data_IF_284083996454
#
_entry.id   IF_284083996454
#
_cell.length_a   1.000
_cell.length_b   1.000
_cell.length_c   1.000
_cell.angle_alpha   90.00
_cell.angle_beta   90.00
_cell.angle_gamma   90.00
#
_symmetry.space_group_name_H-M   'P 1'
#
loop_
_entity.id
_entity.type
_entity.pdbx_description
1 polymer ?
#
# COMPACT_ATOMS: atom_id res chain seq x y z
N UNK A 1 24.59 -18.03 12.64
CA UNK A 1 24.02 -17.53 11.81
C UNK A 1 22.49 -18.54 12.05
N UNK A 2 21.25 -18.01 11.78
CA UNK A 2 19.99 -18.91 11.76
C UNK A 2 19.45 -18.86 10.99
N UNK A 3 19.13 -19.92 10.41
CA UNK A 3 18.59 -20.24 9.20
C UNK A 3 17.12 -20.67 9.20
N UNK A 4 15.95 -20.24 8.80
CA UNK A 4 14.63 -20.70 9.12
C UNK A 4 14.55 -21.30 7.71
N UNK A 5 13.96 -22.71 7.39
CA UNK A 5 13.62 -22.68 5.80
C UNK A 5 12.25 -23.56 6.04
N UNK A 6 11.20 -23.19 5.59
CA UNK A 6 9.54 -23.73 5.24
C UNK A 6 9.69 -24.29 4.26
N UNK A 7 9.06 -25.57 4.54
CA UNK A 7 8.86 -26.43 3.62
C UNK A 7 7.01 -26.33 2.77
N UNK A 8 6.61 -25.20 2.16
CA UNK A 8 5.42 -24.95 1.58
C UNK A 8 5.17 -26.28 0.57
N UNK A 9 4.24 -26.72 1.16
CA UNK A 9 3.27 -27.63 -0.29
C UNK A 9 3.83 -28.86 -0.66
N UNK A 10 3.10 -30.12 -1.25
CA UNK A 10 3.45 -31.63 -1.63
C UNK A 10 4.15 -31.56 -2.83
N UNK A 11 4.80 -30.35 -3.28
CA UNK A 11 5.77 -29.99 -4.92
C UNK A 11 7.09 -29.70 -4.54
N UNK A 12 7.86 -31.17 -4.24
CA UNK A 12 9.60 -30.75 -3.27
C UNK A 12 10.57 -29.70 -4.09
N UNK A 13 9.99 -28.80 -4.89
CA UNK A 13 11.29 -28.36 -5.59
C UNK A 13 11.51 -26.54 -5.09
N UNK A 14 10.95 -25.99 -4.36
CA UNK A 14 11.09 -24.81 -3.67
C UNK A 14 10.95 -25.01 -2.20
N UNK A 15 12.23 -24.26 -1.53
CA UNK A 15 12.57 -24.00 0.00
C UNK A 15 13.09 -22.74 -0.02
N UNK A 16 12.03 -21.96 0.68
CA UNK A 16 12.08 -20.70 1.07
C UNK A 16 12.99 -20.31 1.96
N UNK A 17 14.40 -19.64 1.98
CA UNK A 17 15.06 -19.39 3.06
C UNK A 17 15.40 -18.33 3.92
N UNK A 18 15.38 -18.35 5.14
CA UNK A 18 15.02 -16.55 5.24
C UNK A 18 16.36 -17.10 6.31
N UNK A 19 17.57 -15.76 6.19
CA UNK A 19 18.44 -15.61 6.77
C UNK A 19 17.61 -14.35 7.87
N UNK A 20 18.46 -14.55 9.44
CA UNK A 20 18.06 -13.95 10.13
C UNK A 20 19.09 -13.45 10.90
N UNK A 21 18.62 -12.16 11.00
CA UNK A 21 19.92 -11.02 12.42
C UNK A 21 19.39 -10.94 13.61
N UNK A 22 20.58 -11.01 14.47
CA UNK A 22 19.76 -11.20 16.29
C UNK A 22 18.93 -9.86 16.12
N UNK A 23 18.16 -9.39 16.77
CA UNK A 23 17.71 -8.11 17.03
C UNK A 23 18.42 -7.09 17.75
N UNK A 24 19.31 -7.73 18.98
CA UNK A 24 20.08 -7.33 19.96
C UNK A 24 21.73 -7.96 19.79
N UNK A 25 22.55 -7.07 19.43
CA UNK A 25 24.00 -7.62 19.86
C UNK A 25 24.16 -8.23 21.51
N UNK A 26 23.67 -8.93 21.75
CA UNK A 26 23.56 -9.38 23.20
C UNK A 26 25.70 -10.11 23.42
N UNK A 27 26.67 -9.53 24.26
CA UNK A 27 27.90 -9.96 24.44
C UNK A 27 27.04 -11.26 24.96
N UNK A 28 27.99 -12.38 24.79
CA UNK A 28 28.10 -13.75 25.46
C UNK A 28 26.64 -14.76 25.17
N UNK A 29 25.87 -14.82 24.57
CA UNK A 29 25.46 -15.93 24.70
C UNK A 29 24.17 -16.40 25.52
N UNK A 30 23.75 -15.51 26.07
CA UNK A 30 22.05 -15.84 26.68
C UNK A 30 21.67 -14.61 26.46
N UNK A 31 19.97 -15.37 26.28
CA UNK A 31 18.95 -14.08 25.97
C UNK A 31 18.96 -13.47 24.36
N UNK A 32 20.13 -14.06 23.79
CA UNK A 32 19.43 -13.43 22.16
C UNK A 32 18.59 -13.89 21.53
N UNK A 33 17.56 -12.80 21.29
CA UNK A 33 16.19 -13.25 20.55
C UNK A 33 16.29 -12.80 19.12
N UNK A 34 15.91 -13.91 17.91
CA UNK A 34 15.46 -13.78 16.68
C UNK A 34 14.52 -13.84 15.83
N UNK A 35 13.88 -13.45 15.29
CA UNK A 35 12.45 -12.77 15.07
C UNK A 35 12.56 -12.74 13.43
N UNK A 36 11.87 -13.95 12.88
CA UNK A 36 11.28 -13.91 11.60
C UNK A 36 9.74 -14.41 11.09
N UNK A 37 9.33 -13.59 9.94
CA UNK A 37 7.96 -13.80 9.93
C UNK A 37 8.52 -14.80 8.01
N UNK A 38 7.49 -16.03 8.69
CA UNK A 38 6.81 -17.14 7.63
C UNK A 38 5.70 -17.32 7.39
N UNK A 39 5.54 -17.97 6.11
CA UNK A 39 4.00 -17.80 5.31
C UNK A 39 3.25 -18.61 6.47
N UNK A 40 2.12 -18.60 6.47
CA UNK A 40 1.26 -19.17 6.96
C UNK A 40 1.12 -20.55 5.97
N UNK A 41 0.76 -21.60 6.95
CA UNK A 41 0.30 -23.14 6.05
C UNK A 41 1.55 -24.09 5.80
N UNK A 42 2.38 -23.52 6.84
CA UNK A 42 3.51 -24.71 6.27
C UNK A 42 3.24 -25.77 7.67
N UNK A 43 3.76 -26.40 6.73
CA UNK A 43 3.03 -27.96 7.43
C UNK A 43 4.09 -28.77 8.81
N UNK A 44 5.51 -28.55 7.88
CA UNK A 44 6.45 -28.32 9.18
C UNK A 44 7.78 -27.11 8.75
N UNK A 45 8.02 -26.70 9.67
CA UNK A 45 9.25 -25.37 9.58
C UNK A 45 10.20 -26.18 10.35
N UNK A 46 11.19 -25.84 9.71
CA UNK A 46 12.78 -26.33 9.87
C UNK A 46 13.42 -24.92 10.73
N UNK A 47 14.04 -24.40 11.88
CA UNK A 47 15.16 -23.56 12.54
C UNK A 47 16.62 -24.63 12.23
N UNK A 48 17.20 -24.08 11.09
CA UNK A 48 18.70 -24.20 10.80
C UNK A 48 19.84 -23.80 11.92
N UNK A 49 20.37 -23.71 12.80
CA UNK A 49 21.40 -23.59 13.18
C UNK A 49 23.02 -23.34 12.87
N UNK A 50 23.55 -22.36 11.74
CA UNK A 50 25.28 -23.16 11.57
C UNK A 50 26.16 -21.99 12.33
N UNK A 51 27.34 -22.47 12.52
CA UNK A 51 28.12 -22.22 13.21
C UNK A 51 29.11 -21.25 12.41
N UNK A 52 29.72 -19.82 12.51
CA UNK A 52 30.44 -19.28 11.31
C UNK A 52 31.77 -19.91 10.75
N UNK A 53 32.01 -21.01 11.21
CA UNK A 53 33.29 -21.49 11.06
C UNK A 53 33.24 -23.26 10.21
N UNK A 54 31.87 -23.25 10.41
CA UNK A 54 31.53 -24.68 9.75
C UNK A 54 30.66 -24.89 8.49
N UNK A 55 30.88 -25.53 7.48
CA UNK A 55 30.29 -25.63 6.13
C UNK A 55 29.80 -27.11 6.31
N UNK A 56 29.73 -27.65 7.51
CA UNK A 56 29.41 -29.07 7.70
C UNK A 56 28.09 -29.26 8.82
N UNK A 57 26.61 -29.40 8.08
CA UNK A 57 25.40 -30.27 8.85
C UNK A 57 25.02 -29.12 10.19
N UNK A 58 24.13 -28.51 9.48
CA UNK A 58 23.56 -27.72 10.65
C UNK A 58 22.69 -28.58 11.16
N UNK A 59 22.52 -28.14 12.73
CA UNK A 59 21.79 -28.38 13.44
C UNK A 59 20.55 -27.80 13.19
N UNK A 60 18.73 -28.92 12.94
CA UNK A 60 18.36 -28.71 13.11
C UNK A 60 17.17 -29.07 13.59
N UNK A 61 16.04 -27.99 14.12
CA UNK A 61 14.74 -28.19 14.97
C UNK A 61 13.71 -28.04 13.76
N UNK A 62 13.03 -28.82 14.21
CA UNK A 62 11.43 -29.25 13.36
C UNK A 62 10.69 -28.35 14.80
N UNK A 63 10.29 -27.42 13.99
CA UNK A 63 8.97 -26.57 14.39
C UNK A 63 7.66 -26.65 14.85
N UNK A 64 7.23 -27.58 14.31
CA UNK A 64 5.41 -28.07 13.77
C UNK A 64 5.14 -27.71 12.50
N UNK A 65 3.55 -27.97 12.76
CA UNK A 65 2.96 -26.80 12.01
C UNK A 65 2.62 -25.74 12.78
N UNK A 66 2.84 -24.52 11.58
CA UNK A 66 2.35 -22.51 11.63
C UNK A 66 1.16 -22.19 11.43
N UNK A 67 0.41 -21.87 12.43
CA UNK A 67 -1.09 -21.88 11.54
C UNK A 67 -1.00 -20.20 11.47
N UNK A 68 -2.07 -19.52 10.68
CA UNK A 68 -2.11 -18.21 9.92
C UNK A 68 -2.38 -17.33 11.50
N UNK A 69 -2.21 -16.52 11.73
CA UNK A 69 -2.68 -15.03 12.83
C UNK A 69 -1.62 -15.63 14.09
N UNK A 70 -1.04 -16.64 14.00
CA UNK A 70 -0.37 -16.87 15.33
C UNK A 70 1.16 -16.54 15.93
N UNK A 71 1.50 -16.21 16.33
CA UNK A 71 2.71 -16.24 16.96
C UNK A 71 3.67 -17.17 17.94
N UNK A 72 4.94 -17.83 17.43
CA UNK A 72 5.29 -18.85 18.02
C UNK A 72 6.83 -18.30 18.73
N UNK A 73 6.99 -18.79 20.03
CA UNK A 73 7.93 -18.22 20.34
C UNK A 73 9.00 -19.42 20.71
N UNK A 74 9.89 -20.02 20.10
CA UNK A 74 10.79 -20.88 20.24
C UNK A 74 11.67 -20.70 21.80
N UNK A 75 11.48 -21.25 22.94
CA UNK A 75 12.57 -21.11 24.04
C UNK A 75 13.79 -22.46 24.05
N UNK A 76 14.82 -22.04 23.22
CA UNK A 76 15.87 -22.89 23.01
C UNK A 76 17.42 -22.85 23.87
N UNK A 77 18.00 -23.89 24.34
CA UNK A 77 19.27 -23.97 24.58
C UNK A 77 20.15 -24.88 23.46
N UNK A 78 20.98 -23.80 23.20
CA UNK A 78 22.11 -24.07 22.66
C UNK A 78 23.03 -24.79 23.00
N UNK A 79 24.04 -25.86 22.56
CA UNK A 79 24.90 -26.20 23.09
C UNK A 79 26.05 -26.74 21.98
N UNK A 80 26.87 -27.23 22.37
CA UNK A 80 28.07 -27.27 21.23
C UNK A 80 27.81 -28.25 20.24
N UNK A 81 27.09 -29.33 20.44
CA UNK A 81 26.64 -30.09 19.42
C UNK A 81 24.90 -30.57 19.52
N UNK A 82 24.61 -29.95 20.17
CA UNK A 82 23.12 -30.34 20.68
C UNK A 82 22.03 -28.47 20.89
N UNK A 83 21.00 -28.88 20.06
CA UNK A 83 19.96 -28.15 20.13
C UNK A 83 18.17 -28.06 20.90
N UNK A 84 18.06 -27.74 21.96
CA UNK A 84 16.89 -28.55 23.05
C UNK A 84 15.72 -27.16 22.91
N UNK A 85 14.85 -27.74 22.30
CA UNK A 85 13.34 -27.10 22.45
C UNK A 85 13.27 -27.02 23.91
N UNK A 86 13.31 -25.74 24.84
CA UNK A 86 12.80 -26.05 26.08
C UNK A 86 11.32 -25.81 26.37
N UNK A 87 10.69 -24.70 25.48
CA UNK A 87 9.40 -24.89 25.61
C UNK A 87 8.82 -23.92 24.13
N UNK A 88 7.46 -23.92 23.93
CA UNK A 88 6.50 -23.35 22.58
C UNK A 88 5.89 -22.63 23.55
N UNK A 89 5.77 -20.89 23.55
CA UNK A 89 4.63 -20.25 23.65
C UNK A 89 4.00 -19.99 22.22
N UNK A 90 2.10 -20.20 21.99
CA UNK A 90 1.67 -19.71 20.94
C UNK A 90 1.14 -18.31 21.37
N UNK A 91 1.09 -17.55 20.57
CA UNK A 91 0.03 -16.22 21.01
C UNK A 91 -1.07 -16.17 19.58
N UNK A 92 -2.27 -15.08 19.88
CA UNK A 92 -2.45 -14.85 18.60
C UNK A 92 -2.01 -13.67 18.17
N UNK A 93 -1.78 -13.75 16.97
CA UNK A 93 -1.21 -12.29 16.45
C UNK A 93 -1.85 -11.26 16.45
N UNK A 94 -1.58 -10.06 17.47
CA UNK A 94 -2.11 -8.69 17.61
C UNK A 94 -3.16 -8.50 18.76
N UNK A 95 -3.05 -9.45 20.04
CA UNK A 95 -4.13 -9.27 20.99
C UNK A 95 -3.31 -9.26 22.19
N UNK A 96 -2.15 -9.94 22.95
CA UNK A 96 -1.08 -10.13 23.97
C UNK A 96 -0.28 -8.27 23.82
N UNK A 97 -0.42 -8.13 24.78
CA UNK A 97 0.67 -7.27 24.92
C UNK A 97 1.90 -8.42 25.73
N UNK A 98 2.95 -7.79 24.74
CA UNK A 98 4.27 -8.93 25.49
C UNK A 98 5.04 -7.12 26.49
N UNK A 99 4.83 -8.11 27.31
CA UNK A 99 5.34 -7.43 28.60
C UNK A 99 6.92 -7.38 28.41
N UNK A 100 8.09 -6.58 28.06
CA UNK A 100 9.24 -6.38 27.70
C UNK A 100 10.09 -6.06 26.63
N UNK A 101 9.25 -6.19 25.54
CA UNK A 101 10.17 -5.82 24.41
C UNK A 101 8.61 -5.58 23.26
N UNK A 102 8.72 -4.09 23.16
CA UNK A 102 7.51 -3.64 21.79
C UNK A 102 7.52 -3.68 20.89
N UNK A 103 7.34 -4.82 20.14
CA UNK A 103 7.03 -4.56 18.45
C UNK A 103 5.89 -4.21 18.06
N UNK A 104 5.39 -3.07 18.79
CA UNK A 104 4.65 -3.17 17.94
C UNK A 104 4.62 -2.10 16.20
N UNK A 105 4.23 -3.22 15.60
CA UNK A 105 4.32 -3.16 14.08
C UNK A 105 2.32 -2.45 14.03
N UNK A 106 3.22 -1.08 14.29
CA UNK A 106 2.14 -0.03 13.43
C UNK A 106 2.42 -0.11 11.65
N UNK A 107 1.48 -0.51 11.68
CA UNK A 107 1.90 -0.28 9.68
C UNK A 107 2.17 1.85 9.09
N UNK A 108 3.22 2.12 9.97
CA UNK A 108 3.04 3.46 9.44
C UNK A 108 3.06 4.00 7.95
N UNK A 109 2.75 5.07 7.61
CA UNK A 109 3.27 5.33 5.84
C UNK A 109 4.78 5.14 6.04
N UNK A 110 5.21 4.45 5.40
CA UNK A 110 6.61 4.32 5.03
C UNK A 110 6.83 4.32 3.91
N UNK A 111 7.86 5.28 3.67
CA UNK A 111 8.72 5.66 2.46
C UNK A 111 10.23 5.09 2.28
N UNK A 112 10.15 4.25 1.52
CA UNK A 112 11.83 3.80 1.18
C UNK A 112 12.13 4.14 -0.42
N UNK A 113 13.81 4.43 -0.30
CA UNK A 113 14.31 4.89 -1.01
C UNK A 113 16.06 4.07 -1.29
N UNK A 114 16.15 3.82 -2.93
CA UNK A 114 17.95 2.88 -2.86
C UNK A 114 18.83 3.83 -2.68
N UNK A 115 18.58 5.18 -2.81
CA UNK A 115 20.12 6.07 -2.73
C UNK A 115 18.96 7.32 -1.49
N UNK A 116 20.04 8.41 -1.19
CA UNK A 116 20.09 9.26 -0.25
C UNK A 116 18.86 10.33 -1.26
N UNK A 117 17.53 10.42 -0.11
CA UNK A 117 16.21 11.20 -0.61
C UNK A 117 16.01 12.71 0.21
N UNK A 118 15.44 13.54 0.02
CA UNK A 118 14.76 14.53 0.86
C UNK A 118 13.52 14.48 1.07
N UNK A 119 12.79 14.46 1.89
CA UNK A 119 11.22 14.60 2.20
C UNK A 119 11.19 16.21 2.52
N UNK A 120 10.27 16.65 2.21
CA UNK A 120 9.56 17.69 2.29
C UNK A 120 7.79 18.00 2.89
N UNK A 121 7.03 18.34 3.33
CA UNK A 121 5.81 18.32 3.28
C UNK A 121 5.50 20.13 3.23
N UNK A 122 5.02 20.56 2.24
CA UNK A 122 4.45 21.74 1.78
C UNK A 122 2.85 21.81 2.30
N UNK A 123 2.71 22.98 2.31
CA UNK A 123 1.01 23.76 2.76
C UNK A 123 1.13 24.95 1.93
N UNK A 124 -0.87 24.66 1.21
CA UNK A 124 -1.26 25.53 0.69
C UNK A 124 -2.36 25.78 1.60
N UNK A 125 -2.31 27.41 0.77
CA UNK A 125 -3.94 27.60 1.29
C UNK A 125 -4.21 28.07 2.52
N UNK A 126 -2.91 28.58 3.19
CA UNK A 126 -2.79 28.80 4.94
C UNK A 126 -3.17 27.71 5.62
N UNK A 127 -2.79 26.38 4.98
CA UNK A 127 -3.10 25.02 5.80
C UNK A 127 -1.64 24.85 6.91
N UNK A 128 -1.96 24.67 8.13
CA UNK A 128 -1.80 24.41 9.07
C UNK A 128 -1.35 23.06 9.34
N UNK A 129 -0.19 22.37 9.50
CA UNK A 129 0.31 21.37 9.08
C UNK A 129 0.18 20.96 11.40
N UNK A 130 -0.92 19.61 11.35
CA UNK A 130 -0.87 19.84 12.80
C UNK A 130 -0.85 18.06 13.47
N UNK A 131 -0.08 17.63 14.52
CA UNK A 131 -0.32 16.18 15.23
C UNK A 131 0.49 15.18 13.85
N UNK A 132 1.02 15.76 12.95
CA UNK A 132 1.91 14.52 12.68
C UNK A 132 3.38 14.54 13.02
N UNK A 133 4.15 13.28 12.58
CA UNK A 133 5.19 13.34 12.92
C UNK A 133 5.73 11.99 12.19
N UNK A 134 7.05 12.50 11.85
CA UNK A 134 7.70 11.62 11.53
C UNK A 134 9.34 10.52 12.06
N UNK A 135 9.62 9.99 11.52
CA UNK A 135 10.88 9.28 12.14
C UNK A 135 11.97 8.87 11.14
N UNK A 136 13.10 9.00 11.40
CA UNK A 136 14.20 8.31 10.40
C UNK A 136 14.43 7.18 10.77
N UNK A 137 15.09 5.85 10.09
CA UNK A 137 15.77 4.51 9.94
C UNK A 137 15.47 4.44 11.95
N UNK A 138 13.92 4.07 12.21
CA UNK A 138 13.34 3.70 13.63
C UNK A 138 14.20 4.68 14.61
N UNK A 139 14.42 5.63 14.22
CA UNK A 139 15.09 6.66 15.37
C UNK A 139 13.58 7.89 15.79
N UNK A 140 13.94 8.95 16.96
CA UNK A 140 12.89 9.53 17.67
C UNK A 140 12.12 10.08 16.67
N UNK A 141 10.73 10.08 16.87
CA UNK A 141 9.38 11.14 16.60
C UNK A 141 9.59 12.34 16.62
N UNK A 142 9.62 12.72 15.52
CA UNK A 142 9.80 14.60 15.30
C UNK A 142 8.27 15.28 14.81
N UNK A 143 8.08 16.27 15.10
CA UNK A 143 6.84 16.58 14.45
C UNK A 143 7.30 17.21 13.04
N UNK A 144 6.20 17.46 12.23
CA UNK A 144 6.64 17.60 10.77
C UNK A 144 6.39 19.14 10.66
N UNK A 145 7.18 19.89 10.05
CA UNK A 145 7.24 21.43 10.06
C UNK A 145 7.31 21.51 8.75
N UNK A 146 6.70 22.34 8.39
CA UNK A 146 6.01 23.29 7.13
C UNK A 146 7.55 23.21 6.19
N UNK A 147 7.78 22.81 5.31
CA UNK A 147 9.03 23.45 4.02
C UNK A 147 10.54 23.03 4.67
N UNK A 148 10.54 22.29 5.67
CA UNK A 148 11.88 21.70 6.66
C UNK A 148 12.16 20.38 5.84
N UNK A 149 13.26 20.10 5.89
CA UNK A 149 13.73 19.02 4.43
C UNK A 149 14.24 18.15 5.84
N UNK A 150 14.20 16.75 5.57
CA UNK A 150 14.42 15.93 5.93
C UNK A 150 15.21 14.74 5.22
N UNK A 151 16.29 13.90 5.70
CA UNK A 151 17.57 13.14 4.66
C UNK A 151 16.84 12.10 4.82
N UNK A 152 16.37 11.28 3.81
CA UNK A 152 16.59 9.72 4.44
C UNK A 152 16.69 8.44 3.25
N UNK A 153 16.69 7.73 3.35
CA UNK A 153 16.91 6.63 1.96
C UNK A 153 18.51 6.22 1.99
N UNK A 154 18.46 5.35 1.28
CA UNK A 154 20.50 4.41 1.22
C UNK A 154 20.72 3.82 2.64
N UNK A 155 21.55 4.60 2.76
CA UNK A 155 22.30 4.52 4.69
C UNK A 155 21.52 5.29 5.48
N UNK A 156 20.75 6.31 5.18
CA UNK A 156 19.80 6.98 6.30
C UNK A 156 18.98 6.01 6.76
N UNK A 157 18.72 4.76 6.01
CA UNK A 157 17.56 3.97 6.41
C UNK A 157 15.84 4.72 5.77
N UNK A 158 14.71 4.36 6.21
CA UNK A 158 13.01 4.45 5.73
C UNK A 158 12.48 6.04 6.36
N UNK A 159 12.47 6.39 5.90
CA UNK A 159 11.52 7.50 6.67
C UNK A 159 9.72 6.88 6.76
N UNK A 160 9.45 6.91 7.68
CA UNK A 160 8.00 6.88 8.69
C UNK A 160 7.27 8.54 9.05
N UNK A 161 5.86 8.46 8.24
CA UNK A 161 5.17 9.38 8.93
C UNK A 161 4.04 8.71 10.05
N UNK A 162 3.59 9.13 11.55
CA UNK A 162 2.06 8.49 12.22
C UNK A 162 1.41 10.29 12.51
N UNK A 163 0.37 10.40 12.72
CA UNK A 163 -0.35 11.41 13.30
C UNK A 163 -1.67 11.58 14.15
N UNK A 164 -2.11 12.28 14.42
CA UNK A 164 -3.20 12.28 15.56
C UNK A 164 -4.64 13.18 14.79
N UNK A 165 -4.12 13.77 13.29
CA UNK A 165 -5.27 14.65 13.00
C UNK A 165 -6.68 13.77 12.14
N UNK A 166 -7.60 13.93 12.70
CA UNK A 166 -8.62 12.87 12.14
C UNK A 166 -9.61 13.62 11.24
N UNK A 167 -9.09 14.70 10.84
CA UNK A 167 -9.40 15.04 9.57
C UNK A 167 -8.44 14.71 8.25
N UNK A 168 -7.37 14.71 8.75
CA UNK A 168 -6.10 14.00 7.83
C UNK A 168 -5.59 15.28 7.34
N UNK A 169 -4.81 15.59 5.79
CA UNK A 169 -3.45 16.22 5.80
C UNK A 169 -4.23 17.65 5.51
N UNK A 170 -5.65 17.54 5.04
CA UNK A 170 -6.20 18.84 4.27
C UNK A 170 -7.32 18.94 4.66
N UNK A 171 -7.93 20.30 4.53
CA UNK A 171 -9.18 21.13 4.63
C UNK A 171 -10.26 21.03 3.79
N UNK A 172 -9.37 21.48 2.75
CA UNK A 172 -10.33 21.32 1.26
C UNK A 172 -9.39 21.03 0.27
N UNK A 173 -9.84 21.29 -1.18
CA UNK A 173 -8.88 20.77 -2.59
C UNK A 173 -8.15 22.00 -2.44
N UNK A 174 -7.98 22.96 -2.06
CA UNK A 174 -7.01 24.14 -1.68
C UNK A 174 -6.68 24.38 -0.69
N UNK A 175 -7.21 23.92 0.62
CA UNK A 175 -6.34 24.17 1.35
C UNK A 175 -5.89 22.74 2.24
N UNK A 176 -4.05 22.30 1.60
CA UNK A 176 -3.76 21.19 1.97
C UNK A 176 -2.63 21.40 2.21
N UNK A 177 -1.77 19.95 2.20
CA UNK A 177 -0.34 19.85 2.24
C UNK A 177 -0.28 19.01 1.57
N UNK A 178 1.13 19.05 0.64
CA UNK A 178 1.81 18.07 -0.18
C UNK A 178 3.20 17.04 0.16
N UNK A 179 2.78 16.36 0.01
CA UNK A 179 4.51 15.61 0.41
C UNK A 179 5.45 15.99 -0.97
N UNK A 180 6.58 16.10 -1.12
CA UNK A 180 7.53 16.33 -1.87
C UNK A 180 9.03 15.71 -1.60
N UNK A 181 9.28 15.32 -2.78
CA UNK A 181 10.88 14.92 -2.99
C UNK A 181 11.73 15.17 -3.49
N UNK A 182 12.53 15.95 -3.13
CA UNK A 182 13.76 16.98 -3.65
C UNK A 182 14.36 16.48 -4.77
N UNK A 183 14.86 14.74 -4.94
CA UNK A 183 15.95 14.09 -5.55
C UNK A 183 15.35 13.63 -7.10
N UNK A 184 15.25 14.25 -7.97
CA UNK A 184 14.35 13.32 -8.72
C UNK A 184 14.68 12.04 -9.55
N UNK A 185 16.33 11.75 -9.27
CA UNK A 185 16.67 10.38 -9.72
C UNK A 185 16.35 9.52 -8.64
N UNK A 186 16.28 9.91 -7.67
CA UNK A 186 15.89 8.64 -6.23
C UNK A 186 14.70 8.64 -6.25
N UNK A 187 13.99 7.07 -6.80
CA UNK A 187 12.76 6.48 -6.90
C UNK A 187 12.17 6.63 -5.56
N UNK A 188 11.21 6.54 -4.84
CA UNK A 188 10.42 6.19 -3.68
C UNK A 188 9.25 5.09 -4.01
N UNK A 189 9.52 4.47 -2.89
CA UNK A 189 8.06 3.28 -2.54
C UNK A 189 7.26 3.88 -1.34
N UNK A 190 6.38 3.36 -1.27
CA UNK A 190 5.20 4.06 -0.14
C UNK A 190 4.62 3.15 0.37
N UNK A 191 4.52 2.75 1.37
CA UNK A 191 3.79 1.09 2.50
C UNK A 191 3.10 1.94 3.55
N UNK A 192 2.42 0.49 3.94
CA UNK A 192 1.53 1.10 5.24
C UNK A 192 0.01 1.43 4.75
N UNK A 193 -0.64 2.19 5.76
CA UNK A 193 -2.06 2.16 6.11
C UNK A 193 -2.24 3.89 6.49
N UNK A 194 -2.88 4.64 5.21
CA UNK A 194 -2.95 6.23 5.23
C UNK A 194 -3.82 6.22 6.97
N UNK A 195 -4.37 5.50 7.26
CA UNK A 195 -5.20 5.78 8.36
C UNK A 195 -4.39 5.94 9.78
N UNK A 196 -2.68 5.60 9.57
CA UNK A 196 -2.05 6.03 10.74
C UNK A 196 -2.06 7.38 10.67
N UNK A 197 -2.08 7.89 9.58
CA UNK A 197 -1.87 9.93 9.42
C UNK A 197 -3.20 10.79 10.38
N UNK A 198 -4.03 9.67 10.60
CA UNK A 198 -5.55 9.88 11.37
C UNK A 198 -5.17 9.69 12.91
N UNK A 199 -4.80 8.78 12.99
CA UNK A 199 -4.71 7.94 14.44
C UNK A 199 -3.92 7.03 14.49
N UNK A 200 -2.87 6.86 14.75
CA UNK A 200 -1.94 5.92 14.78
C UNK A 200 -2.09 4.39 15.76
N UNK A 201 -2.20 5.23 16.78
CA UNK A 201 -2.65 4.55 18.30
C UNK A 201 -4.24 3.34 17.50
N UNK A 202 -5.04 4.02 16.57
CA UNK A 202 -6.41 3.37 16.58
C UNK A 202 -7.00 3.51 15.21
N UNK A 203 -5.74 3.33 14.08
CA UNK A 203 -5.74 3.16 13.11
C UNK A 203 -7.11 2.86 12.56
N UNK A 204 -6.66 1.41 13.06
CA UNK A 204 -7.97 0.69 12.22
C UNK A 204 -9.66 0.82 12.76
N UNK A 205 -9.38 1.45 13.20
CA UNK A 205 -11.24 2.15 14.09
C UNK A 205 -11.56 3.61 14.09
N UNK A 206 -10.37 4.21 13.28
CA UNK A 206 -11.00 5.28 13.25
C UNK A 206 -11.21 5.65 12.35
N UNK A 207 -12.47 7.06 12.35
CA UNK A 207 -13.72 7.38 11.17
C UNK A 207 -12.84 8.24 10.60
N UNK A 208 -13.41 7.48 9.66
CA UNK A 208 -12.79 8.63 7.77
C UNK A 208 -13.46 9.26 7.43
N UNK A 209 -14.80 9.36 7.60
CA UNK A 209 -15.88 10.21 7.10
C UNK A 209 -15.53 11.42 6.95
N UNK A 210 -14.85 12.61 7.85
CA UNK A 210 -14.11 13.60 7.67
C UNK A 210 -12.63 13.73 7.02
N UNK A 211 -12.19 12.44 6.76
CA UNK A 211 -10.62 12.16 6.42
C UNK A 211 -10.39 13.10 5.66
N UNK A 212 -9.71 14.11 5.14
CA UNK A 212 -9.26 14.55 3.73
C UNK A 212 -7.59 14.38 3.51
N UNK A 213 -7.14 13.78 2.56
CA UNK A 213 -5.76 13.71 2.02
C UNK A 213 -6.01 14.20 0.31
N UNK A 214 -6.64 15.43 0.64
CA UNK A 214 -6.28 16.26 -0.79
C UNK A 214 -4.85 16.55 -1.22
N UNK A 215 -4.21 16.45 -2.54
CA UNK A 215 -3.21 16.41 -3.33
C UNK A 215 -2.06 16.12 -2.01
N UNK A 216 -2.28 15.00 -1.50
CA UNK A 216 -1.17 14.81 -0.62
C UNK A 216 0.15 14.49 -1.21
N UNK A 217 -0.18 13.48 -2.46
CA UNK A 217 0.87 13.34 -3.71
C UNK A 217 1.61 14.27 -4.71
N UNK A 218 0.94 14.97 -4.79
CA UNK A 218 0.47 16.22 -5.98
C UNK A 218 1.93 16.14 -6.88
N UNK A 219 2.14 15.60 -8.05
CA UNK A 219 3.05 15.78 -8.80
C UNK A 219 4.01 15.19 -8.19
N UNK A 220 4.50 14.37 -7.23
CA UNK A 220 5.05 13.28 -6.75
C UNK A 220 5.81 12.64 -7.79
N UNK A 221 6.39 12.64 -9.08
CA UNK A 221 6.68 11.92 -9.77
C UNK A 221 8.07 10.52 -9.49
N UNK A 222 8.58 11.17 -8.60
CA UNK A 222 9.10 9.79 -8.16
C UNK A 222 8.86 8.64 -7.43
N UNK A 223 7.32 8.83 -6.98
CA UNK A 223 6.89 7.79 -6.32
C UNK A 223 6.39 6.61 -6.85
N UNK A 224 6.60 5.71 -6.52
CA UNK A 224 6.44 4.55 -7.62
C UNK A 224 5.54 3.10 -6.98
N UNK A 225 5.01 3.34 -6.03
CA UNK A 225 3.92 2.78 -5.07
C UNK A 225 3.30 3.54 -4.16
N UNK A 226 1.79 3.49 -4.16
CA UNK A 226 0.59 4.12 -3.04
C UNK A 226 0.65 3.50 -1.88
N UNK A 227 0.70 4.14 -0.75
CA UNK A 227 -0.22 3.39 0.67
C UNK A 227 -1.27 2.47 0.31
N UNK A 228 -1.70 2.28 1.79
CA UNK A 228 -2.83 1.46 1.61
C UNK A 228 -3.98 2.48 2.01
N UNK A 229 -5.68 2.32 0.54
CA UNK A 229 -6.73 2.78 1.36
C UNK A 229 -7.43 2.17 1.20
N UNK A 230 -7.64 2.02 2.87
CA UNK A 230 -8.86 0.66 3.26
C UNK A 230 -10.08 1.26 3.68
N UNK A 231 -10.25 2.86 3.54
CA UNK A 231 -11.51 3.33 3.83
C UNK A 231 -12.81 3.01 3.12
N UNK A 232 -13.64 2.53 3.92
CA UNK A 232 -14.93 2.40 2.66
C UNK A 232 -16.53 3.43 2.98
N UNK A 233 -15.78 4.36 4.11
CA UNK A 233 -16.60 5.53 4.19
C UNK A 233 -16.02 6.83 4.26
N UNK A 234 -16.53 7.69 2.85
CA UNK A 234 -15.51 8.70 2.05
C UNK A 234 -16.03 10.30 2.58
N UNK A 235 -15.41 10.92 2.74
CA UNK A 235 -15.87 12.85 2.59
C UNK A 235 -15.84 12.76 1.08
N UNK A 236 -16.23 14.05 0.89
CA UNK A 236 -16.27 15.03 -0.09
C UNK A 236 -14.80 15.21 -0.38
N UNK A 237 -14.20 15.30 -1.34
CA UNK A 237 -12.78 15.11 -2.12
C UNK A 237 -12.11 14.57 -1.22
N UNK A 238 -12.08 13.65 -0.31
CA UNK A 238 -11.26 12.43 0.50
C UNK A 238 -9.64 12.51 -0.38
N UNK A 239 -9.81 12.38 -1.49
CA UNK A 239 -8.76 11.67 -2.20
C UNK A 239 -8.52 12.62 -3.86
N UNK A 240 -8.91 13.78 -3.29
CA UNK A 240 -9.30 14.62 -4.35
C UNK A 240 -7.60 14.96 -4.93
N UNK A 241 -7.26 14.69 -6.44
CA UNK A 241 -5.75 14.37 -6.95
C UNK A 241 -4.86 14.04 -5.87
N UNK A 242 -5.17 12.87 -5.64
CA UNK A 242 -3.90 12.80 -4.35
C UNK A 242 -2.54 12.03 -4.96
N UNK A 243 -2.76 11.55 -5.85
CA UNK A 243 -1.49 10.82 -6.62
C UNK A 243 -1.39 11.52 -8.38
N UNK A 244 -1.94 12.86 -8.53
CA UNK A 244 -1.90 13.34 -9.74
C UNK A 244 -0.56 13.90 -9.97
N UNK A 245 -0.18 13.30 -11.41
CA UNK A 245 1.02 12.98 -12.01
C UNK A 245 2.15 12.34 -11.47
N UNK A 246 1.86 11.61 -10.81
CA UNK A 246 3.01 10.52 -9.77
C UNK A 246 3.50 10.04 -11.44
N UNK A 247 4.23 10.45 -12.01
CA UNK A 247 4.37 10.15 -13.12
C UNK A 247 5.16 8.12 -13.20
N UNK A 248 5.73 8.19 -11.98
CA UNK A 248 6.82 6.83 -11.35
C UNK A 248 5.36 5.78 -11.06
N UNK A 249 4.30 6.20 -11.03
CA UNK A 249 3.65 5.31 -10.05
C UNK A 249 3.08 3.96 -10.50
N UNK A 250 3.84 2.55 -10.42
CA UNK A 250 3.35 1.44 -11.18
C UNK A 250 2.42 0.83 -10.47
N UNK A 251 2.26 0.86 -9.22
CA UNK A 251 0.70 0.07 -8.04
C UNK A 251 0.51 1.04 -7.61
N UNK A 252 -1.12 0.87 -8.06
CA UNK A 252 -2.53 1.42 -6.84
C UNK A 252 -2.64 1.20 -6.12
N UNK A 253 -3.26 1.75 -4.86
CA UNK A 253 -3.72 0.89 -4.04
C UNK A 253 -5.16 0.24 -4.07
N UNK A 254 -5.63 -0.73 -3.50
CA UNK A 254 -7.23 -0.76 -3.54
C UNK A 254 -8.40 0.07 -3.14
N UNK A 255 -9.67 0.37 -3.39
CA UNK A 255 -10.53 1.36 -3.41
C UNK A 255 -11.74 0.65 -2.79
N UNK A 256 -11.26 0.27 -2.09
CA UNK A 256 -12.68 -0.68 -1.21
C UNK A 256 -14.30 -0.04 -1.03
N UNK A 257 -14.28 1.10 -0.98
CA UNK A 257 -15.58 1.64 -0.63
C UNK A 257 -16.67 1.91 -2.06
N UNK A 258 -17.76 1.05 -1.30
CA UNK A 258 -18.69 0.59 -2.35
C UNK A 258 -19.87 1.97 -2.03
N UNK A 259 -19.98 3.06 -1.45
CA UNK A 259 -20.72 4.52 -1.54
C UNK A 259 -19.82 5.39 -1.54
N UNK A 260 -19.57 6.28 -2.48
CA UNK A 260 -18.96 7.19 -3.04
C UNK A 260 -19.41 8.48 -2.48
N UNK A 261 -18.79 9.27 -1.77
CA UNK A 261 -19.10 10.95 -1.48
C UNK A 261 -18.39 11.99 -2.29
N UNK A 262 -19.16 12.71 -3.01
CA UNK A 262 -18.99 13.62 -4.00
C UNK A 262 -17.78 14.61 -3.99
N UNK A 263 -17.01 14.07 -5.48
CA UNK A 263 -15.47 14.63 -5.69
C UNK A 263 -14.60 13.72 -5.15
N UNK A 264 -14.56 12.62 -4.91
CA UNK A 264 -13.45 12.05 -3.79
C UNK A 264 -12.52 11.52 -4.43
N UNK A 265 -12.64 11.04 -5.46
CA UNK A 265 -11.74 10.20 -6.23
C UNK A 265 -11.31 11.13 -7.76
N UNK A 266 -11.37 12.65 -7.69
CA UNK A 266 -11.69 13.60 -8.75
C UNK A 266 -9.98 13.91 -9.42
N UNK A 267 -9.73 13.40 -10.59
CA UNK A 267 -8.22 13.25 -10.97
C UNK A 267 -7.48 12.70 -10.12
N UNK A 268 -7.28 11.99 -9.22
CA UNK A 268 -6.87 11.17 -8.32
C UNK A 268 -5.45 10.59 -9.23
N UNK A 269 -5.59 9.83 -9.96
CA UNK A 269 -4.56 9.46 -10.53
C UNK A 269 -4.02 9.92 -11.92
N UNK A 270 -4.82 10.77 -12.45
CA UNK A 270 -4.41 11.99 -13.54
C UNK A 270 -3.07 11.99 -13.51
N UNK A 271 -2.49 11.77 -15.08
CA UNK A 271 -0.75 11.94 -15.40
C UNK A 271 -0.23 10.80 -14.65
N UNK A 272 -0.48 9.77 -14.24
CA UNK A 272 -0.03 8.35 -13.44
C UNK A 272 1.07 7.38 -14.62
N UNK A 273 1.60 8.08 -15.98
CA UNK A 273 2.27 7.58 -16.58
C UNK A 273 2.89 5.98 -16.83
N UNK A 274 2.83 5.94 -15.87
CA UNK A 274 3.54 4.63 -15.48
C UNK A 274 2.21 3.38 -14.98
N UNK A 275 1.26 4.12 -14.57
CA UNK A 275 0.19 3.03 -13.64
C UNK A 275 -0.43 2.01 -15.63
N UNK A 276 -0.17 0.85 -15.18
CA UNK A 276 -0.12 -0.16 -16.10
C UNK A 276 -2.11 -0.65 -16.24
N UNK A 277 -2.44 -0.78 -14.53
CA UNK A 277 -3.67 -1.51 -14.15
C UNK A 277 -4.41 -0.49 -13.26
N UNK A 278 -5.47 -0.03 -13.71
CA UNK A 278 -6.32 0.87 -12.26
C UNK A 278 -6.42 -0.16 -11.14
N UNK A 279 -6.59 0.23 -9.99
CA UNK A 279 -7.54 -0.57 -9.17
C UNK A 279 -8.89 -0.11 -9.41
N UNK A 280 -9.34 -1.88 -8.34
CA UNK A 280 -10.71 -2.18 -8.60
C UNK A 280 -11.56 -1.06 -8.23
N UNK A 281 -12.95 -0.41 -8.91
CA UNK A 281 -13.77 0.04 -8.60
C UNK A 281 -15.15 -0.46 -8.70
N UNK A 282 -15.35 -0.64 -7.09
CA UNK A 282 -16.58 -1.94 -6.55
C UNK A 282 -17.54 -0.92 -6.38
N UNK A 283 -17.81 0.32 -6.25
CA UNK A 283 -18.96 1.08 -6.41
C UNK A 283 -20.04 1.15 -6.63
N UNK A 284 -20.92 0.66 -6.08
CA UNK A 284 -22.48 0.64 -6.51
C UNK A 284 -23.55 1.44 -6.35
N UNK A 285 -22.83 2.61 -5.63
CA UNK A 285 -23.26 4.23 -5.14
C UNK A 285 -22.47 5.01 -5.72
N UNK A 286 -23.05 6.30 -6.88
CA UNK A 286 -22.11 7.03 -7.01
C UNK A 286 -22.43 7.98 -6.87
N UNK A 287 -21.67 9.41 -6.83
CA UNK A 287 -22.19 10.90 -6.76
C UNK A 287 -21.32 11.98 -7.75
N UNK A 288 -21.59 13.10 -7.49
CA UNK A 288 -21.03 14.20 -8.40
C UNK A 288 -19.79 14.28 -8.54
N UNK A 289 -19.30 14.39 -9.56
CA UNK A 289 -18.14 13.99 -9.91
C UNK A 289 -17.14 12.98 -9.19
N UNK A 290 -17.85 12.08 -8.66
CA UNK A 290 -16.73 11.18 -8.02
C UNK A 290 -15.47 10.30 -8.51
N UNK A 291 -15.41 9.92 -10.07
CA UNK A 291 -14.48 9.49 -10.64
C UNK A 291 -14.29 10.62 -12.03
N UNK A 292 -14.26 12.00 -12.10
CA UNK A 292 -14.03 12.71 -12.80
C UNK A 292 -12.22 12.71 -13.08
N UNK A 293 -12.15 12.78 -14.24
CA UNK A 293 -11.10 13.03 -14.83
C UNK A 293 -9.74 11.76 -13.84
N UNK A 294 -10.25 10.69 -13.37
CA UNK A 294 -9.70 9.96 -12.27
C UNK A 294 -8.50 9.70 -12.96
N UNK A 295 -8.22 8.78 -14.05
CA UNK A 295 -6.99 7.98 -14.81
C UNK A 295 -6.43 8.94 -16.45
N UNK A 296 -7.03 10.27 -16.51
CA UNK A 296 -6.44 11.03 -17.76
C UNK A 296 -5.39 10.87 -17.43
N UNK A 297 -4.53 10.99 -19.19
CA UNK A 297 -3.19 10.87 -19.36
C UNK A 297 -2.92 9.98 -18.14
N UNK A 298 -3.46 8.72 -18.31
CA UNK A 298 -2.81 7.62 -17.60
C UNK A 298 -1.84 6.45 -18.84
N UNK A 299 -1.07 6.98 -20.03
CA UNK A 299 -0.92 6.50 -21.08
C UNK A 299 -0.67 5.39 -21.06
N UNK A 300 -0.22 4.57 -20.00
CA UNK A 300 0.05 3.15 -20.12
C UNK A 300 -0.49 1.94 -19.71
N UNK A 301 -1.72 2.63 -19.32
CA UNK A 301 -2.86 2.34 -18.12
C UNK A 301 -3.44 0.97 -19.76
N UNK A 302 -3.83 -0.60 -19.15
CA UNK A 302 -4.04 -1.22 -20.13
C UNK A 302 -5.63 -1.90 -19.74
N UNK A 303 -5.47 -1.95 -18.37
CA UNK A 303 -6.83 -2.42 -18.01
C UNK A 303 -7.52 -1.93 -16.81
N UNK A 304 -9.13 -1.54 -17.05
CA UNK A 304 -9.99 -1.29 -15.90
C UNK A 304 -10.68 -1.82 -15.16
N UNK A 305 -11.05 -1.81 -13.89
CA UNK A 305 -12.54 -2.43 -13.58
C UNK A 305 -13.75 -1.92 -13.18
N UNK A 306 -14.59 -1.32 -13.43
CA UNK A 306 -15.51 -0.52 -13.08
C UNK A 306 -17.12 -0.73 -12.69
N UNK A 307 -17.58 -1.36 -11.70
CA UNK A 307 -18.64 -1.74 -11.36
C UNK A 307 -19.93 -1.63 -11.07
N UNK A 308 -20.43 -0.03 -11.40
CA UNK A 308 -21.06 0.70 -11.06
C UNK A 308 -22.17 0.64 -12.29
N UNK A 309 -23.54 0.26 -11.57
CA UNK A 309 -24.42 -0.08 -12.31
C UNK A 309 -25.13 1.36 -12.92
N UNK A 310 -25.74 1.37 -14.70
CA UNK A 310 -25.95 2.00 -15.35
C UNK A 310 -26.93 3.22 -15.34
N UNK A 311 -28.31 3.22 -13.95
CA UNK A 311 -28.58 4.23 -13.77
C UNK A 311 -28.16 5.03 -12.81
N UNK A 312 -26.56 4.51 -12.29
CA UNK A 312 -25.89 5.25 -10.83
C UNK A 312 -24.94 6.22 -11.95
N UNK A 313 -24.33 5.44 -12.97
CA UNK A 313 -23.58 6.40 -14.16
C UNK A 313 -24.26 7.15 -14.62
N UNK A 314 -26.06 7.47 -15.27
CA UNK A 314 -26.74 8.07 -16.00
C UNK A 314 -27.00 9.27 -14.68
N UNK A 315 -27.58 8.84 -13.63
CA UNK A 315 -27.71 9.78 -12.17
C UNK A 315 -26.75 11.22 -12.18
N UNK A 316 -25.68 10.82 -12.47
CA UNK A 316 -25.16 12.12 -12.51
C UNK A 316 -23.89 12.52 -13.53
N UNK A 317 -24.50 13.87 -13.99
CA UNK A 317 -23.59 14.22 -15.17
C UNK A 317 -22.22 14.16 -15.21
N UNK A 318 -21.65 14.17 -14.52
CA UNK A 318 -20.20 14.53 -14.73
C UNK A 318 -19.05 13.66 -13.82
N UNK A 319 -20.10 12.28 -13.21
CA UNK A 319 -19.49 11.54 -12.29
C UNK A 319 -18.50 10.35 -13.21
N UNK A 320 -18.45 10.58 -14.49
CA UNK A 320 -16.82 9.73 -15.05
C UNK A 320 -16.71 10.80 -16.31
N UNK A 321 -16.94 11.73 -16.05
CA UNK A 321 -16.22 13.05 -17.09
C UNK A 321 -15.35 12.71 -17.44
N UNK A 322 -14.39 12.39 -18.33
CA UNK A 322 -13.00 12.63 -19.00
C UNK A 322 -12.07 11.57 -18.10
N UNK A 323 -12.90 10.82 -17.57
CA UNK A 323 -12.06 9.41 -16.55
C UNK A 323 -10.62 8.73 -17.19
N UNK A 324 -10.72 8.59 -18.41
CA UNK A 324 -10.25 7.60 -19.76
C UNK A 324 -9.95 8.65 -20.29
N UNK A 325 -9.46 9.91 -20.48
CA UNK A 325 -9.48 11.00 -21.76
C UNK A 325 -7.82 10.49 -21.76
N UNK A 326 -7.31 10.19 -23.09
CA UNK A 326 -6.07 9.81 -22.99
C UNK A 326 -5.26 8.85 -22.55
N UNK A 327 -6.03 8.09 -21.97
CA UNK A 327 -5.81 6.62 -20.81
C UNK A 327 -5.18 5.40 -21.76
N UNK A 328 -4.14 4.38 -21.46
CA UNK A 328 -3.73 3.42 -22.65
C UNK A 328 -3.44 4.20 -23.94
N UNK A 329 -2.88 5.18 -23.97
CA UNK A 329 -2.52 5.94 -25.75
C UNK A 329 -0.93 5.86 -25.72
N UNK A 330 0.02 4.81 -25.26
CA UNK A 330 1.28 4.51 -25.00
C UNK A 330 0.93 3.35 -26.40
N UNK A 331 2.13 3.94 -27.48
CA UNK A 331 1.97 3.34 -28.54
C UNK A 331 2.78 1.79 -28.83
N UNK A 332 3.24 1.42 -27.33
CA UNK A 332 3.36 -0.15 -27.24
C UNK A 332 2.18 -1.31 -26.73
N UNK A 333 1.12 -0.42 -26.23
CA UNK A 333 0.45 -0.98 -25.98
C UNK A 333 -0.74 -1.26 -27.21
N UNK A 334 -0.70 -2.91 -27.19
CA UNK A 334 -1.30 -3.62 -28.27
C UNK A 334 -3.28 -3.85 -27.91
N UNK A 335 -3.47 -3.80 -26.61
CA UNK A 335 -4.40 -4.45 -25.95
C UNK A 335 -5.25 -3.60 -25.05
N UNK A 336 -6.31 -3.22 -24.65
CA UNK A 336 -6.95 -2.67 -23.64
C UNK A 336 -7.89 -3.92 -23.02
N UNK A 337 -8.71 -3.71 -21.76
CA UNK A 337 -9.70 -4.22 -20.95
C UNK A 337 -10.38 -3.63 -20.23
N UNK A 338 -11.44 -3.66 -20.41
CA UNK A 338 -12.78 -2.74 -19.56
C UNK A 338 -13.40 -3.75 -19.39
N UNK A 339 -13.95 -3.75 -17.92
CA UNK A 339 -14.56 -4.56 -17.07
C UNK A 339 -15.79 -3.63 -16.24
N UNK A 340 -17.00 -4.05 -16.81
CA UNK A 340 -17.93 -2.94 -16.01
C UNK A 340 -19.02 -4.60 -15.75
N UNK A 341 -20.19 -3.97 -15.00
CA UNK A 341 -21.16 -4.84 -14.30
C UNK A 341 -22.17 -5.46 -15.54
N UNK A 342 -22.72 -4.80 -16.81
CA UNK A 342 -23.21 -5.32 -17.52
C UNK A 342 -22.94 -4.69 -18.88
N UNK A 343 -24.34 -4.54 -20.20
CA UNK A 343 -24.22 -4.56 -21.09
C UNK A 343 -24.34 -3.15 -21.08
N UNK A 344 -25.88 -2.73 -20.30
CA UNK A 344 -26.09 -1.84 -19.99
C UNK A 344 -25.25 -0.07 -19.34
N UNK A 345 -24.54 -0.79 -18.43
CA UNK A 345 -23.64 -0.20 -17.70
C UNK A 345 -21.85 0.68 -18.68
N UNK A 346 -22.07 -0.34 -19.56
CA UNK A 346 -20.91 -0.11 -20.84
C UNK A 346 -21.92 0.97 -21.59
N UNK A 347 -22.99 1.00 -21.72
CA UNK A 347 -23.47 1.63 -22.74
C UNK A 347 -24.34 3.05 -22.18
N UNK A 348 -23.98 3.03 -20.62
CA UNK A 348 -24.30 4.39 -20.26
C UNK A 348 -22.76 5.35 -20.12
N UNK A 349 -21.38 4.57 -20.04
CA UNK A 349 -20.65 4.74 -20.00
C UNK A 349 -20.09 5.53 -21.29
N UNK A 350 -20.53 5.19 -22.35
CA UNK A 350 -20.42 5.55 -23.95
C UNK A 350 -21.47 7.16 -23.88
N UNK A 351 -22.59 6.82 -23.38
CA UNK A 351 -23.51 8.02 -23.57
C UNK A 351 -22.92 9.35 -22.49
N UNK A 352 -21.77 9.16 -21.62
CA UNK A 352 -20.97 9.80 -20.48
C UNK A 352 -20.03 10.29 -21.52
N UNK A 353 -19.59 9.48 -22.71
CA UNK A 353 -18.43 10.43 -23.68
C UNK A 353 -17.39 9.45 -22.97
N UNK A 354 -16.79 8.13 -23.04
CA UNK A 354 -16.36 7.26 -23.17
C UNK A 354 -15.45 7.51 -24.19
N UNK A 355 -14.23 7.32 -23.56
CA UNK A 355 -12.78 7.30 -24.52
C UNK A 355 -12.73 6.40 -26.24
N UNK A 356 -12.60 6.64 -27.24
CA UNK A 356 -12.69 5.94 -28.25
C UNK A 356 -11.35 4.47 -28.16
N UNK A 357 -10.57 5.00 -27.58
CA UNK A 357 -9.40 3.61 -26.78
C UNK A 357 -10.34 2.82 -25.86
N UNK A 358 -11.49 3.13 -25.47
CA UNK A 358 -11.82 2.18 -24.61
C UNK A 358 -13.37 1.88 -25.15
N UNK A 359 -13.97 1.99 -26.78
CA UNK A 359 -14.93 1.28 -26.72
C UNK A 359 -14.55 -0.05 -27.60
N UNK A 360 -15.58 -0.60 -27.47
CA UNK A 360 -16.00 -1.87 -28.48
C UNK A 360 -15.09 -1.94 -29.61
N UNK A 361 -13.93 -2.58 -30.44
CA UNK A 361 -13.84 -2.39 -31.66
C UNK A 361 -12.43 -1.96 -31.06
N UNK A 362 -12.36 -1.03 -30.32
CA UNK A 362 -10.58 -0.69 -29.95
C UNK A 362 -10.22 -1.24 -28.32
N UNK A 363 -11.19 -1.96 -27.18
CA UNK A 363 -10.72 -1.95 -26.15
C UNK A 363 -11.77 -3.69 -26.43
N UNK A 364 -11.41 -4.80 -25.13
CA UNK A 364 -12.02 -5.99 -25.13
C UNK A 364 -12.78 -5.33 -23.58
N UNK A 365 -14.15 -5.26 -24.01
CA UNK A 365 -14.97 -5.28 -22.88
C UNK A 365 -15.89 -6.00 -22.20
N UNK A 366 -15.96 -6.33 -21.12
CA UNK A 366 -16.39 -7.71 -20.79
C UNK A 366 -17.35 -7.29 -19.75
N UNK A 367 -18.69 -8.06 -19.56
CA UNK A 367 -19.20 -8.02 -17.53
C UNK A 367 -18.43 -8.82 -16.76
N UNK A 368 -19.27 -8.43 -15.42
CA UNK A 368 -19.13 -8.51 -14.18
C UNK A 368 -18.46 -10.17 -14.21
N UNK A 369 -19.37 -11.24 -15.07
CA UNK A 369 -18.92 -12.61 -15.39
C UNK A 369 -18.12 -13.14 -16.00
N UNK A 370 -16.98 -12.14 -16.66
CA UNK A 370 -15.98 -12.37 -18.01
C UNK A 370 -16.43 -12.58 -19.02
N UNK A 371 -17.93 -12.39 -19.07
CA UNK A 371 -18.51 -12.53 -20.91
C UNK A 371 -18.32 -11.54 -21.91
N UNK A 372 -17.75 -11.47 -22.73
CA UNK A 372 -17.49 -10.33 -23.81
C UNK A 372 -18.87 -10.03 -24.26
N UNK A 373 -18.60 -8.39 -24.21
CA UNK A 373 -19.43 -7.94 -24.37
C UNK A 373 -19.21 -7.17 -26.13
N UNK A 374 -19.84 -7.53 -26.91
CA UNK A 374 -19.49 -7.04 -28.76
C UNK A 374 -20.83 -5.95 -28.64
N UNK A 375 -20.69 -5.85 -30.22
CA UNK A 375 -21.52 -5.30 -30.97
C UNK A 375 -23.11 -5.48 -30.81
#
# INVERSE_FOLDING_TARGET
>A
HIRIASKASTDASETSTINIKPLQNGEGGKGTTYTALVAPGTTEGHLYFTDNESTETPLVVKTGALEAGKSYTYNLTVGKNTITINDVTVAEWGTDKIEGGKAEYYPYVTFTAGGEQTFKMETYGNYEISGLQYSVNNGEWQDVVNDNPVTFGGDKGDLRLRGKNVNGTASSSSVCSTINFTDADVKVACTGDIRTLLGWESYKTVDTQNAKFCNLFYDCAVLTSAPELPATQLASYCYFKMFYGCSSLEKASDLPAETLAASCYVGMFSKCSSLEKAPKLPATQLASDCYNLMFRNCTNLTSVTMLAPSDQILKYTDCCKSWLYEAGTDANITSRTLKVQDRNAYDALVAKGLDENWKIGKCTVLDENNTAITE
#
